data_IF_983950955737
#
_entry.id   IF_983950955737
#
_cell.length_a   1.000
_cell.length_b   1.000
_cell.length_c   1.000
_cell.angle_alpha   90.00
_cell.angle_beta   90.00
_cell.angle_gamma   90.00
#
_symmetry.space_group_name_H-M   'P 1'
#
loop_
_entity.id
_entity.type
_entity.pdbx_description
1 polymer ?
#
# COMPACT_ATOMS: atom_id res chain seq x y z
N UNK A 1 12.14 32.05 -10.99
CA UNK A 1 12.92 30.62 -11.80
C UNK A 1 13.86 29.81 -10.57
N UNK A 2 12.96 28.89 -10.36
CA UNK A 2 13.60 28.37 -8.84
C UNK A 2 13.02 27.29 -9.12
N UNK A 3 14.14 25.87 -9.18
CA UNK A 3 14.33 24.63 -9.66
C UNK A 3 13.60 23.89 -8.11
N UNK A 4 14.11 24.45 -7.27
CA UNK A 4 13.20 23.67 -5.77
C UNK A 4 11.34 23.24 -5.61
N UNK A 5 10.32 23.93 -6.23
CA UNK A 5 9.57 23.51 -6.48
C UNK A 5 9.07 22.03 -7.45
N UNK A 6 9.90 21.00 -7.67
CA UNK A 6 9.84 19.96 -8.14
C UNK A 6 9.77 18.50 -7.71
N UNK A 7 10.44 18.59 -6.21
CA UNK A 7 10.94 17.50 -5.64
C UNK A 7 10.12 16.55 -4.47
N UNK A 8 8.77 16.96 -4.87
CA UNK A 8 8.08 15.63 -3.78
C UNK A 8 6.84 15.00 -4.35
N UNK A 9 6.87 14.74 -5.87
CA UNK A 9 6.33 14.06 -6.49
C UNK A 9 7.15 13.05 -7.22
N UNK A 10 6.67 11.07 -7.12
CA UNK A 10 7.43 9.87 -7.12
C UNK A 10 8.07 9.90 -6.29
N UNK A 11 7.11 8.69 -5.58
CA UNK A 11 7.98 7.93 -3.91
C UNK A 11 6.65 7.68 -3.81
N UNK A 12 5.95 6.12 -3.69
CA UNK A 12 4.80 5.52 -3.07
C UNK A 12 5.10 5.52 -1.65
N UNK A 13 4.42 6.45 -1.44
CA UNK A 13 3.78 6.38 0.18
C UNK A 13 4.92 7.04 1.11
N UNK A 14 6.02 8.43 0.86
CA UNK A 14 6.42 8.95 1.82
C UNK A 14 5.62 10.05 2.47
N UNK A 15 4.93 9.28 3.87
CA UNK A 15 4.61 10.12 5.01
C UNK A 15 5.36 11.19 5.26
N UNK A 16 5.30 11.99 5.08
CA UNK A 16 5.61 13.56 5.40
C UNK A 16 5.52 13.73 6.92
N UNK A 17 6.27 14.96 7.54
CA UNK A 17 6.72 15.10 8.96
C UNK A 17 5.95 15.98 9.65
N UNK A 18 5.20 15.38 10.15
CA UNK A 18 3.95 16.28 11.40
C UNK A 18 4.88 15.65 13.08
N UNK A 19 5.75 17.28 13.21
CA UNK A 19 6.81 16.77 14.87
C UNK A 19 5.19 16.78 15.45
N UNK A 20 5.08 15.30 16.59
CA UNK A 20 4.69 15.06 17.66
C UNK A 20 5.19 14.23 18.86
N UNK A 21 5.18 14.39 19.82
CA UNK A 21 5.98 14.13 20.84
C UNK A 21 5.22 12.64 20.97
N UNK A 22 6.77 11.48 21.30
CA UNK A 22 6.39 9.95 21.52
C UNK A 22 5.86 9.49 22.88
N UNK A 23 4.88 8.70 22.54
CA UNK A 23 4.78 8.07 23.68
C UNK A 23 4.73 6.76 23.21
N UNK A 24 6.49 6.81 24.04
CA UNK A 24 6.49 5.61 23.37
C UNK A 24 6.27 3.94 24.16
N UNK A 25 5.83 3.01 23.29
CA UNK A 25 5.71 1.64 23.39
C UNK A 25 6.97 1.23 23.50
N UNK A 26 7.77 0.43 24.41
CA UNK A 26 8.74 -0.39 23.76
C UNK A 26 9.05 -0.96 22.93
N UNK A 27 10.32 -1.16 22.17
CA UNK A 27 9.72 -2.03 20.95
C UNK A 27 9.29 -3.65 21.18
N UNK A 28 8.18 -4.15 20.36
CA UNK A 28 8.03 -5.64 20.11
C UNK A 28 8.84 -5.40 18.75
N UNK A 29 9.53 -7.01 19.31
CA UNK A 29 10.56 -7.87 18.01
C UNK A 29 9.22 -8.12 17.12
N UNK A 30 8.92 -7.88 15.76
CA UNK A 30 7.46 -8.39 15.45
C UNK A 30 8.65 -9.45 14.38
N UNK A 31 8.32 -10.48 14.14
CA UNK A 31 8.49 -11.30 12.94
C UNK A 31 7.96 -10.79 11.77
N UNK A 32 8.54 -10.03 10.92
CA UNK A 32 8.05 -9.63 9.72
C UNK A 32 8.33 -10.78 8.69
N UNK A 33 6.85 -11.49 8.02
CA UNK A 33 6.91 -12.73 6.76
C UNK A 33 7.21 -11.89 6.17
N UNK A 34 8.02 -13.03 5.72
CA UNK A 34 8.64 -12.06 3.92
C UNK A 34 7.87 -12.11 3.12
N UNK A 35 8.55 -10.83 2.17
CA UNK A 35 7.37 -10.41 1.28
C UNK A 35 7.71 -11.54 -0.07
N UNK A 36 6.41 -11.97 -0.51
CA UNK A 36 6.74 -13.35 -1.72
C UNK A 36 7.14 -13.24 -2.40
N UNK A 37 7.68 -14.05 -3.48
CA UNK A 37 8.78 -14.11 -4.36
C UNK A 37 7.54 -13.17 -5.54
N UNK A 38 8.56 -12.41 -6.48
CA UNK A 38 7.48 -11.73 -7.67
C UNK A 38 6.78 -13.07 -8.89
N UNK A 39 5.57 -12.79 -9.45
CA UNK A 39 5.88 -13.54 -9.84
C UNK A 39 6.16 -13.84 -11.75
N UNK A 40 7.05 -14.70 -12.11
CA UNK A 40 7.62 -14.83 -13.60
C UNK A 40 7.08 -14.44 -14.41
N UNK A 41 5.59 -15.23 -14.00
CA UNK A 41 4.58 -14.70 -15.25
C UNK A 41 3.17 -14.33 -14.34
N UNK A 42 2.95 -13.11 -14.53
CA UNK A 42 1.52 -12.61 -13.84
C UNK A 42 0.44 -12.74 -14.44
N UNK A 43 -0.40 -13.98 -13.21
CA UNK A 43 -1.97 -14.26 -13.49
C UNK A 43 -2.59 -13.19 -13.86
N UNK A 44 -3.17 -13.44 -15.14
CA UNK A 44 -4.41 -11.73 -15.51
C UNK A 44 -5.66 -11.94 -14.89
N UNK A 45 -5.83 -10.70 -14.54
CA UNK A 45 -6.21 -9.73 -13.29
C UNK A 45 -7.69 -10.29 -14.07
N UNK A 46 -9.11 -10.39 -12.97
CA UNK A 46 -10.30 -11.26 -13.47
C UNK A 46 -11.22 -9.66 -12.97
N UNK A 47 -12.43 -8.83 -13.30
CA UNK A 47 -13.05 -8.52 -12.71
C UNK A 47 -13.53 -9.34 -10.95
N UNK A 48 -13.70 -8.41 -10.11
CA UNK A 48 -14.09 -8.89 -8.71
C UNK A 48 -12.93 -9.12 -7.99
N UNK A 49 -11.89 -9.55 -8.49
CA UNK A 49 -10.34 -9.97 -7.74
C UNK A 49 -10.53 -8.85 -6.37
N UNK A 50 -10.80 -7.47 -6.42
CA UNK A 50 -10.51 -6.97 -5.38
C UNK A 50 -11.96 -6.73 -4.46
N UNK A 51 -13.42 -7.90 -4.58
CA UNK A 51 -14.42 -7.73 -3.73
C UNK A 51 -14.01 -8.37 -2.41
N UNK A 52 -12.94 -8.70 -1.99
CA UNK A 52 -12.64 -8.98 -0.45
C UNK A 52 -12.33 -8.15 0.51
N UNK A 53 -12.62 -7.02 -0.14
CA UNK A 53 -11.55 -5.47 0.51
C UNK A 53 -13.38 -4.75 0.61
N UNK A 54 -14.00 -5.21 -0.28
CA UNK A 54 -15.31 -4.23 -0.34
C UNK A 54 -16.24 -4.26 1.46
N UNK A 55 -16.33 -3.40 1.39
CA UNK A 55 -16.88 -2.38 3.06
C UNK A 55 -16.22 -1.88 3.98
N UNK A 56 -16.88 -1.95 5.29
CA UNK A 56 -16.25 -1.20 5.88
C UNK A 56 -14.71 -2.00 6.98
N UNK A 57 -13.77 -1.46 7.58
CA UNK A 57 -12.96 -1.95 8.10
C UNK A 57 -11.98 -1.14 9.13
N UNK A 58 -11.84 -1.88 10.53
CA UNK A 58 -11.24 -1.51 11.23
C UNK A 58 -9.52 -2.13 11.06
N UNK A 59 -8.76 -0.90 11.39
CA UNK A 59 -7.21 -1.31 10.55
C UNK A 59 -6.19 -0.90 12.13
N UNK A 60 -5.44 -2.27 12.32
CA UNK A 60 -4.50 -1.72 13.21
C UNK A 60 -2.82 -1.95 12.37
N UNK A 61 -2.28 -0.47 12.60
CA UNK A 61 -1.24 -0.07 11.48
C UNK A 61 -0.11 -0.57 12.76
N UNK A 62 1.07 -0.90 11.98
CA UNK A 62 2.66 -0.73 12.29
C UNK A 62 2.97 -0.02 11.17
N UNK A 63 3.98 0.61 11.44
CA UNK A 63 5.06 1.55 10.71
C UNK A 63 5.96 1.83 11.16
N UNK A 64 7.31 1.95 10.44
CA UNK A 64 8.70 1.94 10.74
C UNK A 64 8.76 3.44 10.56
N UNK A 65 9.39 4.41 11.45
CA UNK A 65 9.68 6.05 11.11
C UNK A 65 11.19 5.90 12.15
N UNK A 66 12.28 6.57 11.24
CA UNK A 66 13.54 6.48 12.19
C UNK A 66 13.59 5.58 13.02
N UNK A 67 13.80 3.89 12.06
CA UNK A 67 13.97 3.09 12.58
C UNK A 67 13.12 2.35 13.89
N UNK A 68 12.26 3.27 14.35
CA UNK A 68 11.42 2.79 15.38
C UNK A 68 10.08 2.09 14.60
N UNK A 69 9.73 1.45 14.92
CA UNK A 69 8.21 0.51 14.64
C UNK A 69 7.03 1.51 15.85
N UNK A 70 6.02 1.70 14.96
CA UNK A 70 5.18 2.74 16.05
C UNK A 70 3.52 1.51 15.54
N UNK A 71 2.52 1.53 16.19
CA UNK A 71 1.40 0.80 16.18
C UNK A 71 0.32 2.27 16.62
N UNK A 72 -0.90 1.99 15.54
CA UNK A 72 -1.79 3.13 15.81
C UNK A 72 -3.18 2.23 14.76
N UNK A 73 -4.49 2.82 15.22
CA UNK A 73 -5.23 2.50 14.77
C UNK A 73 -6.00 3.44 13.20
N UNK A 74 -6.61 2.39 12.75
CA UNK A 74 -6.71 3.06 11.25
C UNK A 74 -8.13 2.52 11.19
N UNK A 75 -8.86 2.99 10.08
CA UNK A 75 -10.21 2.44 9.11
C UNK A 75 -10.26 2.95 7.78
N UNK A 76 -11.14 2.17 6.94
CA UNK A 76 -11.18 2.08 5.92
C UNK A 76 -12.70 1.92 5.13
N UNK A 77 -13.19 2.62 4.50
CA UNK A 77 -14.15 1.75 3.67
C UNK A 77 -13.99 1.85 2.21
N UNK A 78 -14.16 0.68 1.74
CA UNK A 78 -14.07 0.53 0.12
C UNK A 78 -15.06 -0.68 -0.40
N UNK A 79 -15.20 0.81 -1.80
CA UNK A 79 -16.59 0.62 -2.70
C UNK A 79 -15.97 -0.75 -4.04
N UNK A 80 -16.52 -2.02 -4.06
CA UNK A 80 -16.60 -2.24 -5.46
C UNK A 80 -17.39 -1.30 -6.51
N UNK A 81 -16.37 -1.12 -7.93
CA UNK A 81 -17.22 0.10 -8.75
C UNK A 81 -17.40 -0.79 -10.42
N UNK A 82 -18.21 -0.59 -11.35
CA UNK A 82 -18.62 -0.94 -12.00
C UNK A 82 -17.86 -2.79 -12.46
N UNK A 83 -19.08 -3.30 -11.61
CA UNK A 83 -19.07 -4.69 -11.59
C UNK A 83 -18.09 -5.60 -11.26
N UNK A 84 -16.84 -4.69 -10.41
CA UNK A 84 -15.46 -5.09 -10.23
C UNK A 84 -14.54 -4.87 -11.00
N UNK A 85 -14.55 -4.46 -11.78
CA UNK A 85 -13.77 -3.55 -12.88
C UNK A 85 -12.37 -2.48 -11.71
N UNK A 86 -13.26 -2.45 -10.69
CA UNK A 86 -12.37 -1.45 -9.77
C UNK A 86 -12.80 -1.33 -8.25
N UNK A 87 -12.39 -0.77 -7.37
CA UNK A 87 -12.02 -0.85 -6.17
C UNK A 87 -11.59 0.64 -5.37
N UNK A 88 -12.39 1.29 -4.60
CA UNK A 88 -12.29 2.28 -4.28
C UNK A 88 -12.30 2.59 -2.71
N UNK A 89 -10.69 2.74 -2.43
CA UNK A 89 -10.70 2.91 -0.61
C UNK A 89 -10.72 4.03 -0.44
N UNK A 90 -11.62 4.76 0.74
CA UNK A 90 -11.43 6.13 1.39
C UNK A 90 -10.47 4.95 2.86
N UNK A 91 -9.13 5.60 3.15
CA UNK A 91 -7.99 5.40 4.52
C UNK A 91 -8.27 6.63 5.61
N UNK A 92 -8.64 6.05 6.52
CA UNK A 92 -8.66 7.32 7.58
C UNK A 92 -7.74 6.81 8.73
N UNK A 93 -6.80 7.72 9.08
CA UNK A 93 -5.94 7.39 10.56
C UNK A 93 -6.01 9.01 11.04
N UNK A 94 -7.25 8.68 12.30
CA UNK A 94 -7.55 10.09 12.73
C UNK A 94 -6.09 10.80 13.79
N UNK A 95 -6.05 9.67 14.34
CA UNK A 95 -4.48 9.76 15.37
C UNK A 95 -3.68 10.45 14.88
N UNK A 96 -3.32 10.24 13.67
CA UNK A 96 -1.75 10.83 12.87
C UNK A 96 -2.60 12.36 11.55
N UNK A 97 -3.91 12.51 11.80
CA UNK A 97 -4.27 13.27 11.12
C UNK A 97 -4.19 13.18 9.52
N UNK A 98 -4.51 11.91 9.28
CA UNK A 98 -3.39 11.79 8.04
C UNK A 98 -5.10 10.72 7.02
N UNK A 99 -4.93 10.87 5.90
CA UNK A 99 -5.66 10.03 4.64
C UNK A 99 -5.25 10.19 3.67
N UNK A 100 -6.07 9.22 2.60
CA UNK A 100 -5.63 8.61 1.53
C UNK A 100 -7.25 8.12 1.00
N UNK A 101 -6.52 7.83 -0.16
CA UNK A 101 -7.64 7.38 -1.01
C UNK A 101 -6.90 6.10 -2.17
N UNK A 102 -6.97 4.78 -1.65
CA UNK A 102 -6.63 3.87 -3.14
C UNK A 102 -7.36 3.68 -4.26
N UNK A 103 -6.94 3.43 -5.48
CA UNK A 103 -7.84 3.17 -6.59
C UNK A 103 -7.23 2.24 -7.15
N UNK A 104 -8.11 0.82 -7.43
CA UNK A 104 -7.63 -0.11 -8.17
C UNK A 104 -8.39 -0.62 -9.41
N UNK A 105 -7.72 -0.35 -10.28
CA UNK A 105 -8.40 -0.49 -11.97
C UNK A 105 -7.61 -1.80 -12.49
N UNK A 106 -8.61 -2.57 -13.78
CA UNK A 106 -8.10 -3.89 -13.89
C UNK A 106 -8.57 -3.20 -15.55
N UNK A 107 -7.23 -3.42 -15.97
CA UNK A 107 -7.26 -3.34 -17.85
C UNK A 107 -7.49 -5.00 -18.23
N UNK A 108 -8.66 -4.34 -19.04
CA UNK A 108 -9.34 -5.77 -19.48
C UNK A 108 -8.57 -6.28 -20.79
N UNK A 109 -8.07 -5.64 -21.64
CA UNK A 109 -7.15 -6.20 -22.38
C UNK A 109 -5.87 -6.83 -22.32
N UNK A 110 -5.20 -5.94 -21.23
CA UNK A 110 -3.66 -6.48 -20.66
C UNK A 110 -3.94 -7.51 -19.59
N UNK A 111 -5.24 -7.84 -19.20
CA UNK A 111 -5.36 -8.40 -18.27
C UNK A 111 -4.29 -8.38 -16.57
N UNK A 112 -4.71 -6.62 -16.56
CA UNK A 112 -3.30 -6.50 -15.56
C UNK A 112 -4.27 -5.12 -14.68
N UNK A 113 -4.05 -5.09 -12.97
CA UNK A 113 -4.44 -4.72 -12.16
C UNK A 113 -3.41 -3.52 -11.99
N UNK A 114 -3.90 -2.11 -11.82
CA UNK A 114 -3.13 -1.24 -11.10
C UNK A 114 -3.99 -0.36 -10.26
N UNK A 115 -2.91 -0.37 -9.15
CA UNK A 115 -3.02 -0.08 -7.80
C UNK A 115 -2.04 1.89 -7.76
N UNK A 116 -3.01 2.80 -7.53
CA UNK A 116 -3.25 4.19 -7.27
C UNK A 116 -3.05 4.70 -5.87
N UNK A 117 -2.25 5.32 -6.01
CA UNK A 117 -2.72 6.42 -4.67
C UNK A 117 -2.76 7.58 -4.08
N UNK A 118 -3.76 8.11 -3.89
CA UNK A 118 -4.32 10.11 -3.58
C UNK A 118 -4.40 9.72 -2.36
N UNK A 119 -2.83 11.27 -1.85
CA UNK A 119 -2.96 11.43 -0.35
C UNK A 119 -3.89 12.98 -0.22
N UNK A 120 -4.44 12.44 1.01
CA UNK A 120 -5.30 13.75 0.93
C UNK A 120 -4.79 15.18 1.77
N UNK A 121 -3.55 15.33 1.79
CA UNK A 121 -2.77 16.48 1.76
C UNK A 121 -2.69 16.77 0.43
N UNK A 122 -2.69 16.19 -0.52
CA UNK A 122 -2.39 16.99 -1.90
C UNK A 122 -3.12 16.56 -2.86
N UNK A 123 -4.27 15.80 -2.58
CA UNK A 123 -5.20 15.66 -3.34
C UNK A 123 -4.73 15.52 -4.80
N UNK A 124 -3.59 15.00 -5.39
CA UNK A 124 -3.17 14.43 -6.62
C UNK A 124 -3.12 12.63 -6.82
N UNK A 125 -3.71 12.50 -7.33
CA UNK A 125 -3.41 10.77 -7.91
C UNK A 125 -1.72 10.46 -8.45
N UNK A 126 -1.33 9.36 -7.62
CA UNK A 126 0.41 9.07 -7.75
C UNK A 126 -0.04 8.36 -9.03
N UNK A 127 0.68 8.59 -10.16
CA UNK A 127 0.82 7.96 -11.64
C UNK A 127 2.48 7.82 -11.71
N UNK A 128 2.65 6.61 -12.28
CA UNK A 128 2.46 5.56 -12.83
C UNK A 128 1.44 4.83 -11.44
N UNK A 129 0.64 3.60 -11.39
CA UNK A 129 0.02 3.25 -10.33
C UNK A 129 0.92 1.91 -10.12
N UNK A 130 1.35 1.18 -9.37
CA UNK A 130 1.56 -0.41 -8.89
C UNK A 130 1.18 -1.20 -9.90
N UNK A 131 1.61 -1.73 -10.94
CA UNK A 131 1.16 -3.22 -11.60
C UNK A 131 1.01 -4.35 -10.90
N UNK A 132 0.04 -5.27 -10.96
CA UNK A 132 0.20 -6.33 -10.18
C UNK A 132 -0.98 -7.30 -10.27
N UNK A 133 -1.05 -8.60 -9.98
CA UNK A 133 -1.69 -9.80 -9.81
C UNK A 133 -1.94 -10.30 -8.71
N UNK A 134 -3.13 -11.63 -8.73
CA UNK A 134 -3.15 -12.49 -7.41
C UNK A 134 -2.57 -13.48 -8.10
N UNK A 135 -1.71 -14.20 -7.43
CA UNK A 135 -1.15 -14.90 -7.12
C UNK A 135 -1.48 -15.96 -5.77
N UNK A 136 -1.27 -17.07 -5.93
CA UNK A 136 -1.84 -18.64 -4.78
C UNK A 136 -2.78 -17.62 -3.46
N UNK A 137 -3.81 -17.02 -3.94
CA UNK A 137 -4.64 -15.54 -2.86
C UNK A 137 -3.78 -15.13 -2.65
N UNK A 138 -2.66 -14.32 -2.83
CA UNK A 138 -2.10 -13.29 -2.57
C UNK A 138 -1.87 -12.03 -3.67
N UNK A 139 -2.33 -11.07 -3.26
CA UNK A 139 -2.21 -9.90 -4.25
C UNK A 139 -0.49 -9.37 -4.52
N UNK A 140 -0.08 -8.84 -5.11
CA UNK A 140 0.96 -8.75 -5.35
C UNK A 140 1.19 -7.47 -6.43
N UNK A 141 1.73 -6.32 -5.98
CA UNK A 141 1.86 -5.03 -7.10
C UNK A 141 3.13 -4.07 -6.90
N UNK A 142 3.91 -4.17 -7.59
CA UNK A 142 5.38 -3.42 -7.74
C UNK A 142 5.39 -2.55 -8.61
N UNK A 143 5.80 -1.31 -8.30
CA UNK A 143 6.83 -0.93 -9.51
C UNK A 143 7.77 -0.49 -8.93
N UNK A 144 8.44 0.29 -10.11
CA UNK A 144 10.13 1.03 -9.97
C UNK A 144 9.90 2.28 -9.70
N UNK A 145 10.78 3.02 -9.06
CA UNK A 145 10.72 4.50 -8.30
C UNK A 145 12.29 4.86 -8.01
N UNK A 146 12.35 5.93 -7.68
CA UNK A 146 13.65 6.33 -7.01
C UNK A 146 13.44 7.10 -5.71
N UNK A 147 14.37 6.88 -5.18
CA UNK A 147 15.09 7.49 -4.00
C UNK A 147 15.79 7.58 -3.72
N UNK A 148 16.34 8.68 -2.96
CA UNK A 148 17.69 9.89 -3.24
C UNK A 148 18.37 9.71 -4.56
N UNK A 149 17.37 9.78 -5.72
CA UNK A 149 18.44 9.62 -6.92
C UNK A 149 19.03 7.97 -7.56
N UNK A 150 18.25 7.23 -6.84
CA UNK A 150 18.51 5.63 -6.82
C UNK A 150 17.22 4.97 -7.32
N UNK A 151 17.81 4.20 -8.14
CA UNK A 151 16.17 3.19 -8.87
C UNK A 151 16.46 2.42 -7.86
N UNK A 152 14.81 2.51 -7.26
CA UNK A 152 14.36 1.32 -6.18
C UNK A 152 13.03 1.07 -6.60
N UNK A 153 12.88 -0.86 -6.19
CA UNK A 153 11.71 -1.31 -6.33
C UNK A 153 10.62 -0.67 -5.23
N UNK A 154 9.38 -0.63 -5.35
CA UNK A 154 8.53 -0.84 -4.37
C UNK A 154 7.28 -1.93 -4.67
N UNK A 155 6.85 -2.58 -3.36
CA UNK A 155 5.72 -3.73 -3.24
C UNK A 155 4.59 -3.66 -2.65
N UNK A 156 3.51 -3.85 -3.19
CA UNK A 156 2.48 -3.93 -2.55
C UNK A 156 1.86 -5.20 -2.44
N UNK A 157 1.57 -5.49 -1.09
CA UNK A 157 1.36 -7.59 -1.04
C UNK A 157 -0.21 -6.98 0.12
N UNK A 158 -1.16 -7.88 -0.68
CA UNK A 158 -2.52 -7.96 0.14
C UNK A 158 -2.58 -9.98 0.47
N UNK A 159 -2.11 -10.03 1.82
CA UNK A 159 -2.36 -11.31 1.89
C UNK A 159 -3.37 -11.46 2.78
N UNK A 160 -3.61 -13.03 3.57
CA UNK A 160 -3.95 -13.53 4.67
C UNK A 160 -5.70 -12.81 4.78
N UNK A 161 -6.12 -13.13 3.25
CA UNK A 161 -7.10 -12.19 2.73
C UNK A 161 -7.82 -13.78 3.59
N UNK A 162 -9.40 -13.22 4.24
CA UNK A 162 -10.22 -14.34 4.61
C UNK A 162 -11.48 -13.57 4.08
N UNK A 163 -12.80 -13.86 4.66
CA UNK A 163 -14.20 -13.39 4.48
C UNK A 163 -14.05 -12.40 5.30
N UNK A 164 -13.43 -11.54 6.56
CA UNK A 164 -13.22 -11.03 7.71
C UNK A 164 -12.18 -10.22 8.14
N UNK A 165 -11.19 -11.16 7.65
CA UNK A 165 -9.81 -10.45 8.12
C UNK A 165 -9.15 -10.24 6.25
N UNK A 166 -7.79 -8.80 6.40
CA UNK A 166 -7.02 -9.41 5.58
C UNK A 166 -5.50 -8.86 6.04
N UNK A 167 -4.72 -8.65 5.08
CA UNK A 167 -3.13 -7.74 5.75
C UNK A 167 -2.83 -7.28 4.71
N UNK A 168 -2.31 -6.10 4.41
CA UNK A 168 -1.74 -4.88 3.39
C UNK A 168 -0.12 -4.85 4.42
N UNK A 169 0.54 -4.76 3.16
CA UNK A 169 2.02 -4.82 3.71
C UNK A 169 2.44 -3.87 2.69
N UNK A 170 3.80 -2.97 2.89
CA UNK A 170 4.66 -2.44 2.14
C UNK A 170 5.89 -2.38 1.92
N UNK A 171 7.02 -3.00 1.19
CA UNK A 171 7.96 -3.01 1.34
C UNK A 171 8.85 -2.21 0.29
N UNK A 172 9.85 -2.22 0.02
CA UNK A 172 11.26 -1.63 -0.81
C UNK A 172 12.52 -2.09 -0.88
N UNK A 173 12.93 -2.28 -2.35
CA UNK A 173 14.23 -3.00 -2.50
C UNK A 173 15.48 -1.79 -3.38
N UNK A 174 16.52 -2.24 -3.17
CA UNK A 174 17.59 -1.19 -3.55
C UNK A 174 18.63 -2.44 -4.40
N UNK A 175 17.99 -4.23 -4.06
CA UNK A 175 18.62 -4.76 -5.31
C UNK A 175 17.89 -5.53 -6.47
N UNK A 176 16.64 -4.90 -6.90
CA UNK A 176 15.87 -5.16 -8.17
C UNK A 176 14.84 -6.61 -7.34
N UNK A 177 14.87 -6.30 -5.70
CA UNK A 177 13.58 -7.21 -5.71
C UNK A 177 14.21 -8.40 -5.40
N UNK A 178 15.24 -8.47 -5.02
CA UNK A 178 16.02 -9.67 -4.50
C UNK A 178 15.77 -9.92 -3.11
N UNK A 179 16.43 -9.16 -1.97
CA UNK A 179 15.73 -8.54 -0.65
C UNK A 179 14.82 -7.27 -0.44
N UNK A 180 13.82 -7.42 0.55
CA UNK A 180 12.65 -6.39 0.88
C UNK A 180 13.09 -6.22 2.19
N UNK A 181 13.06 -4.71 2.36
CA UNK A 181 12.93 -3.79 3.52
C UNK A 181 11.26 -3.56 3.87
N UNK A 182 10.65 -4.07 4.76
CA UNK A 182 9.00 -3.65 4.66
C UNK A 182 9.05 -2.28 5.83
N UNK A 183 8.03 -1.49 5.46
CA UNK A 183 7.76 -0.21 6.31
C UNK A 183 6.91 0.07 6.90
N UNK A 184 5.44 -0.43 6.54
CA UNK A 184 4.24 -0.67 6.55
C UNK A 184 3.58 -1.70 6.39
N UNK A 185 2.73 -2.10 7.69
CA UNK A 185 1.68 -3.40 7.87
C UNK A 185 0.40 -2.75 8.14
N UNK A 186 -0.73 -3.27 7.43
CA UNK A 186 -2.08 -2.83 8.34
C UNK A 186 -2.69 -4.59 8.62
N UNK A 187 -3.23 -4.53 9.26
CA UNK A 187 -3.87 -5.63 9.74
C UNK A 187 -5.55 -5.01 9.73
N UNK A 188 -6.36 -5.87 8.99
CA UNK A 188 -7.50 -5.25 8.20
C UNK A 188 -8.55 -6.05 8.78
N UNK A 189 -9.38 -6.00 9.62
CA UNK A 189 -10.39 -6.41 10.11
C UNK A 189 -12.72 -5.62 9.91
N UNK A 190 -13.00 -6.57 9.50
CA UNK A 190 -14.31 -6.15 9.38
C UNK A 190 -15.10 -5.84 10.46
N UNK A 191 -15.77 -4.75 10.39
CA UNK A 191 -16.92 -4.24 10.96
C UNK A 191 -18.29 -4.59 11.28
#
# INVERSE_FOLDING_TARGET
>A
MDEDRRRLINGGAAAGAAAFLPIAAAGQDFILDPIPALPAKPTRGKPGDFNFLTGEWRIHNRQIRDGIWTTFPGEATVNAIMGGLGSVEDLRIPVRKFGGMGLRLLDLEAGVWSDFWVNARSGVLSTPGQTGSFEDGAGIFVSDDVMDGKPIKAVGVWDRISTTTCRWRQATSTDGGKTWSQNWIMDWSRV
#
